data_IF_358039676358
#
_entry.id   IF_358039676358
#
_cell.length_a   1.000
_cell.length_b   1.000
_cell.length_c   1.000
_cell.angle_alpha   90.00
_cell.angle_beta   90.00
_cell.angle_gamma   90.00
#
_symmetry.space_group_name_H-M   'P 1'
#
loop_
_entity.id
_entity.type
_entity.pdbx_description
1 polymer ?
#
# COMPACT_ATOMS: atom_id res chain seq x y z
N UNK A 1 -16.77 -9.57 22.82
CA UNK A 1 -16.17 -11.02 22.70
C UNK A 1 -15.38 -10.26 20.85
N UNK A 2 -13.74 -10.60 21.33
CA UNK A 2 -13.05 -10.30 20.17
C UNK A 2 -13.26 -10.94 18.97
N UNK A 3 -13.84 -10.60 17.74
CA UNK A 3 -13.69 -10.74 16.32
C UNK A 3 -12.27 -10.76 16.21
N UNK A 4 -11.12 -11.58 16.17
CA UNK A 4 -9.93 -11.41 15.76
C UNK A 4 -10.02 -11.65 13.87
N UNK A 5 -10.10 -10.53 13.47
CA UNK A 5 -9.88 -10.30 12.55
C UNK A 5 -8.71 -10.33 11.95
N UNK A 6 -8.40 -10.70 10.63
CA UNK A 6 -7.07 -10.63 10.28
C UNK A 6 -6.64 -9.02 10.33
N UNK A 7 -5.53 -8.80 10.96
CA UNK A 7 -4.93 -7.22 11.32
C UNK A 7 -4.18 -7.21 10.25
N UNK A 8 -4.47 -5.95 9.39
CA UNK A 8 -3.67 -5.18 7.82
C UNK A 8 -2.71 -4.84 8.83
N UNK A 9 -1.51 -4.83 7.16
CA UNK A 9 -0.12 -4.22 7.72
C UNK A 9 -0.36 -2.37 8.63
N UNK A 10 -1.38 -1.86 8.92
CA UNK A 10 -1.51 -0.89 9.34
C UNK A 10 -1.98 -0.67 10.70
N UNK A 11 -2.72 -2.26 11.20
CA UNK A 11 -3.04 -2.74 12.51
C UNK A 11 -1.79 -2.68 13.25
N UNK A 12 -0.59 -3.18 12.82
CA UNK A 12 0.58 -4.21 13.23
C UNK A 12 1.45 -2.54 13.78
N UNK A 13 1.35 -1.21 12.12
CA UNK A 13 2.22 -0.27 12.49
C UNK A 13 1.81 0.57 14.01
N UNK A 14 0.32 0.60 13.76
CA UNK A 14 -0.23 1.33 14.80
C UNK A 14 0.29 1.01 16.49
N UNK A 15 0.14 -0.62 16.40
CA UNK A 15 0.76 -1.27 17.95
C UNK A 15 1.67 -1.26 17.91
N UNK A 16 2.98 -1.16 17.23
CA UNK A 16 4.41 -1.70 17.38
C UNK A 16 4.68 -0.32 18.00
N UNK A 17 4.37 0.81 17.58
CA UNK A 17 4.55 2.07 17.77
C UNK A 17 4.27 3.06 18.60
N UNK A 18 3.06 2.67 19.05
CA UNK A 18 2.11 3.60 20.00
C UNK A 18 1.89 2.94 21.42
N UNK A 19 2.53 1.80 21.15
CA UNK A 19 2.79 1.44 23.25
C UNK A 19 4.06 1.44 23.70
N UNK A 20 5.18 2.88 23.43
CA UNK A 20 5.88 3.55 24.10
C UNK A 20 5.88 4.93 24.20
N UNK A 21 6.20 5.09 25.43
CA UNK A 21 5.66 6.92 25.35
C UNK A 21 6.97 7.53 24.86
N UNK A 22 7.16 7.79 23.26
CA UNK A 22 7.79 9.00 22.58
C UNK A 22 6.59 9.37 21.75
N UNK A 23 6.10 10.53 22.04
CA UNK A 23 5.72 11.20 21.10
C UNK A 23 6.75 11.40 20.01
N UNK A 24 6.36 10.75 19.11
CA UNK A 24 7.07 10.81 17.87
C UNK A 24 6.87 12.32 17.10
N UNK A 25 8.16 13.21 16.65
CA UNK A 25 7.87 14.35 16.06
C UNK A 25 7.21 14.05 14.99
N UNK A 26 5.59 14.30 14.75
CA UNK A 26 5.29 14.68 13.57
C UNK A 26 5.74 15.68 12.57
N UNK A 27 5.84 15.26 11.36
CA UNK A 27 5.76 16.65 10.09
C UNK A 27 5.50 17.88 10.40
N UNK A 28 6.50 19.29 10.86
CA UNK A 28 5.38 20.38 10.48
C UNK A 28 4.90 20.29 9.62
N UNK A 29 3.71 21.61 9.39
CA UNK A 29 2.54 21.48 8.77
C UNK A 29 3.46 22.38 7.14
N UNK A 30 4.39 22.55 7.60
CA UNK A 30 5.66 23.09 5.96
C UNK A 30 6.01 22.23 5.32
N UNK A 31 6.70 21.00 6.09
CA UNK A 31 6.65 19.64 6.15
C UNK A 31 6.24 18.58 5.12
N UNK A 32 5.05 18.93 5.64
CA UNK A 32 3.72 17.94 5.47
C UNK A 32 3.36 18.48 3.91
N UNK A 33 3.44 19.93 4.21
CA UNK A 33 2.53 20.76 2.63
C UNK A 33 3.71 19.96 1.74
N UNK A 34 5.44 20.60 1.65
CA UNK A 34 5.80 19.84 0.95
C UNK A 34 5.93 18.45 0.26
N UNK A 35 5.59 17.83 1.27
CA UNK A 35 5.73 16.24 0.83
C UNK A 35 4.29 15.97 -0.17
N UNK A 36 3.33 16.48 0.85
CA UNK A 36 2.35 16.32 -0.59
C UNK A 36 2.30 17.60 -1.51
N UNK A 37 2.92 17.96 -2.03
CA UNK A 37 3.17 18.88 -3.18
C UNK A 37 4.11 17.96 -4.15
N UNK A 38 4.95 17.61 -3.76
CA UNK A 38 6.31 16.88 -4.06
C UNK A 38 5.43 14.82 -4.74
N UNK A 39 4.66 14.61 -4.05
CA UNK A 39 3.73 13.75 -4.00
C UNK A 39 2.30 13.36 -5.43
N UNK A 40 1.75 14.95 -5.20
CA UNK A 40 1.23 15.40 -6.33
C UNK A 40 2.02 15.31 -7.50
N UNK A 41 3.23 15.84 -7.52
CA UNK A 41 3.64 15.76 -8.39
C UNK A 41 4.03 14.67 -9.49
N UNK A 42 4.61 13.67 -8.07
CA UNK A 42 4.45 12.30 -8.91
C UNK A 42 3.42 11.70 -9.29
N UNK A 43 2.00 11.66 -8.92
CA UNK A 43 0.82 11.43 -9.26
C UNK A 43 0.76 12.28 -10.71
N UNK A 44 1.22 13.02 -10.90
CA UNK A 44 0.65 14.13 -12.42
C UNK A 44 1.31 13.39 -13.25
N UNK A 45 2.35 12.99 -13.07
CA UNK A 45 3.63 12.31 -13.96
C UNK A 45 3.48 11.17 -13.97
N UNK A 46 2.77 9.91 -13.38
CA UNK A 46 2.18 8.76 -13.56
C UNK A 46 1.01 8.47 -14.21
N UNK A 47 -0.37 9.77 -13.68
CA UNK A 47 -1.10 9.71 -14.42
C UNK A 47 -0.70 10.15 -16.38
N UNK A 48 0.38 10.94 -16.09
CA UNK A 48 0.52 11.10 -17.60
C UNK A 48 0.64 9.94 -18.23
N UNK A 49 1.68 9.15 -17.64
CA UNK A 49 2.84 8.01 -18.09
C UNK A 49 1.48 6.70 -18.23
N UNK A 50 0.69 6.61 -17.23
CA UNK A 50 -0.25 5.64 -17.71
C UNK A 50 -1.27 6.14 -18.49
N UNK A 51 -1.77 7.18 -19.17
CA UNK A 51 -2.55 7.83 -19.98
C UNK A 51 -1.79 7.59 -21.77
N UNK A 52 -1.08 7.75 -21.80
CA UNK A 52 0.22 7.55 -22.56
C UNK A 52 0.00 6.32 -23.00
N UNK A 53 0.24 5.05 -22.15
CA UNK A 53 0.65 3.65 -22.50
C UNK A 53 -0.77 3.22 -22.15
N UNK A 54 -1.74 3.54 -22.40
CA UNK A 54 -2.97 2.46 -21.94
C UNK A 54 -3.08 1.91 -20.55
N UNK A 55 -2.48 2.30 -19.58
CA UNK A 55 -2.56 1.41 -18.34
C UNK A 55 -3.77 2.27 -17.51
N UNK A 56 -4.63 0.92 -16.93
CA UNK A 56 -5.83 1.52 -16.05
C UNK A 56 -5.35 1.41 -14.74
N UNK A 57 -5.52 2.73 -14.31
CA UNK A 57 -5.80 3.22 -12.65
C UNK A 57 -6.42 3.39 -12.10
N UNK A 58 -6.61 3.51 -10.80
CA UNK A 58 -7.49 4.23 -9.73
C UNK A 58 -6.66 5.04 -8.44
N UNK A 59 -7.48 6.07 -7.74
CA UNK A 59 -7.11 6.00 -6.59
C UNK A 59 -8.16 5.53 -5.72
N UNK A 60 -7.25 5.49 -4.34
CA UNK A 60 -7.58 4.67 -3.55
C UNK A 60 -7.90 4.90 -2.07
N UNK A 61 -7.66 4.46 -0.95
CA UNK A 61 -7.81 4.67 0.28
C UNK A 61 -8.03 6.18 0.61
N UNK A 62 -6.85 6.52 1.52
CA UNK A 62 -7.06 7.96 2.28
C UNK A 62 -6.99 8.62 0.66
N UNK A 63 -6.66 8.58 -0.66
CA UNK A 63 -6.52 9.88 -1.58
C UNK A 63 -7.94 9.21 -2.11
N UNK A 64 -8.45 8.41 -1.84
CA UNK A 64 -10.01 8.57 -2.88
C UNK A 64 -11.06 9.61 -1.34
N UNK A 65 -10.29 8.89 -0.57
CA UNK A 65 -11.65 9.23 0.62
C UNK A 65 -11.21 11.03 0.36
N UNK A 66 -10.25 11.35 0.58
CA UNK A 66 -9.55 12.80 0.29
C UNK A 66 -10.30 13.55 -1.11
N UNK A 67 -10.24 12.80 -1.86
CA UNK A 67 -10.82 13.36 -3.29
C UNK A 67 -12.41 13.21 -3.09
N UNK A 68 -13.13 12.39 -2.45
CA UNK A 68 -14.90 12.33 -1.93
C UNK A 68 -14.95 13.34 -1.12
N UNK A 69 -14.24 13.80 -0.06
CA UNK A 69 -14.46 14.35 1.18
C UNK A 69 -14.24 16.05 1.23
N UNK A 70 -12.98 15.95 0.44
CA UNK A 70 -12.14 17.46 0.67
C UNK A 70 -11.67 17.82 -0.64
N UNK A 71 -11.73 17.17 -1.82
CA UNK A 71 -11.21 17.50 -3.11
C UNK A 71 -9.66 17.73 -2.91
N UNK A 72 -9.18 16.74 -2.57
CA UNK A 72 -8.01 16.95 -2.00
C UNK A 72 -7.40 15.58 -1.19
N UNK A 73 -6.11 16.20 -0.08
CA UNK A 73 -5.91 15.65 0.72
C UNK A 73 -6.46 15.47 1.72
N UNK A 74 -6.62 14.66 2.46
CA UNK A 74 -6.80 14.84 3.97
C UNK A 74 -6.02 15.71 4.84
N UNK A 75 -6.66 16.39 5.58
CA UNK A 75 -5.26 17.37 5.86
C UNK A 75 -4.26 16.75 6.73
N UNK A 76 -4.27 15.03 7.73
CA UNK A 76 -3.43 14.96 8.14
C UNK A 76 -2.43 13.60 7.69
N UNK A 77 -3.26 13.62 6.36
CA UNK A 77 -2.80 12.13 5.49
C UNK A 77 -1.44 12.80 5.01
N UNK A 78 -0.38 11.63 4.68
CA UNK A 78 0.89 11.93 3.97
C UNK A 78 1.23 11.02 3.00
N UNK A 79 0.70 10.38 2.26
CA UNK A 79 0.61 9.43 1.51
C UNK A 79 -0.52 9.34 0.20
N UNK A 80 0.11 9.23 -0.77
CA UNK A 80 -1.07 9.25 -1.96
C UNK A 80 -1.09 7.76 -2.48
N UNK A 81 -2.29 7.11 -2.67
CA UNK A 81 -2.86 5.42 -2.64
C UNK A 81 -3.00 5.43 -4.23
N UNK A 82 -2.55 4.78 -5.40
CA UNK A 82 -3.72 3.70 -6.37
C UNK A 82 -3.81 2.46 -6.43
N UNK A 83 -4.43 2.20 -7.18
CA UNK A 83 -4.63 0.76 -7.21
C UNK A 83 -4.78 0.61 -8.52
N UNK A 84 -3.77 -0.48 -9.63
CA UNK A 84 -4.18 -1.48 -10.49
C UNK A 84 -4.81 -2.58 -10.99
N UNK A 85 -5.65 -2.80 -11.57
CA UNK A 85 -6.22 -4.82 -11.61
C UNK A 85 -4.90 -4.98 -12.17
N UNK A 86 -4.31 -6.42 -11.88
CA UNK A 86 -3.55 -7.29 -11.68
C UNK A 86 -2.90 -6.96 -13.64
N UNK A 87 -4.02 -7.37 -14.25
CA UNK A 87 -3.56 -6.69 -15.83
C UNK A 87 -2.76 -5.87 -16.10
N UNK A 88 -3.20 -4.97 -15.79
CA UNK A 88 -2.37 -3.57 -15.89
C UNK A 88 -0.76 -3.57 -14.95
N UNK A 89 -1.40 -3.64 -13.56
CA UNK A 89 -0.18 -4.06 -12.93
C UNK A 89 0.99 -4.53 -12.94
N UNK A 90 0.71 -5.99 -13.91
CA UNK A 90 2.22 -6.66 -14.58
C UNK A 90 2.29 -6.01 -15.90
N UNK A 91 1.55 -4.80 -16.30
CA UNK A 91 2.50 -4.15 -17.52
C UNK A 91 2.95 -2.95 -16.99
N UNK A 92 3.02 -2.74 -15.77
CA UNK A 92 3.38 -1.23 -15.04
C UNK A 92 4.99 -1.27 -15.02
N UNK A 93 5.50 -2.57 -14.72
CA UNK A 93 7.03 -3.07 -14.76
C UNK A 93 7.37 -2.48 -16.26
N UNK A 94 6.92 -3.34 -17.35
CA UNK A 94 7.28 -3.08 -18.58
C UNK A 94 7.39 -1.18 -19.59
N UNK A 95 6.31 -0.74 -18.98
CA UNK A 95 6.39 0.20 -19.17
C UNK A 95 7.00 1.46 -18.76
N UNK A 96 7.42 1.08 -17.08
CA UNK A 96 8.02 2.27 -16.44
C UNK A 96 9.80 1.89 -16.78
N UNK A 97 9.72 0.50 -17.59
CA UNK A 97 11.53 0.71 -18.22
C UNK A 97 11.44 1.13 -19.67
N UNK A 98 10.46 1.69 -19.76
CA UNK A 98 10.87 2.76 -21.27
C UNK A 98 10.39 4.00 -21.14
N UNK A 99 9.23 4.62 -20.15
CA UNK A 99 8.53 5.69 -20.30
C UNK A 99 7.85 6.00 -18.69
N UNK A 100 9.02 5.58 -17.57
CA UNK A 100 9.27 6.35 -16.42
C UNK A 100 9.70 7.83 -16.76
N UNK A 101 9.17 8.35 -16.22
CA UNK A 101 9.45 9.87 -16.36
C UNK A 101 10.47 10.28 -15.83
N UNK A 102 11.87 11.40 -16.08
CA UNK A 102 13.33 11.70 -15.08
C UNK A 102 12.88 11.79 -13.93
N UNK A 103 13.74 11.39 -13.19
CA UNK A 103 13.89 11.50 -11.61
C UNK A 103 12.78 10.82 -10.74
N UNK A 104 12.35 9.61 -11.55
CA UNK A 104 11.58 9.28 -11.17
C UNK A 104 11.86 7.24 -11.09
N UNK A 105 12.12 6.90 -9.60
CA UNK A 105 12.26 5.36 -9.91
C UNK A 105 11.26 4.57 -9.45
N UNK A 106 10.92 3.52 -10.24
CA UNK A 106 10.00 1.91 -9.68
C UNK A 106 10.89 1.10 -8.51
N UNK A 107 10.18 1.02 -7.96
CA UNK A 107 10.93 0.46 -6.21
C UNK A 107 9.73 -0.79 -6.77
N UNK A 108 9.98 -1.94 -6.66
CA UNK A 108 9.78 -3.41 -6.65
C UNK A 108 10.67 -4.12 -6.63
N UNK A 109 10.46 -5.17 -6.41
CA UNK A 109 11.32 -6.71 -6.39
C UNK A 109 12.38 -7.16 -6.61
N UNK A 110 11.97 -5.92 -8.00
CA UNK A 110 13.35 -6.51 -8.79
C UNK A 110 14.31 -5.44 -8.97
N UNK A 111 13.76 -4.06 -8.42
CA UNK A 111 14.71 -3.19 -9.14
C UNK A 111 15.23 -2.72 -7.53
N UNK A 112 14.72 -3.53 -6.34
CA UNK A 112 15.32 -3.07 -5.08
C UNK A 112 15.34 -4.22 -4.50
N UNK A 113 16.54 -4.75 -4.23
CA UNK A 113 17.27 -5.76 -3.53
C UNK A 113 16.56 -5.92 -1.94
N UNK A 114 16.15 -4.79 -1.53
CA UNK A 114 15.54 -4.28 -0.07
C UNK A 114 14.60 -4.13 0.15
N UNK A 115 13.51 -4.14 -1.01
CA UNK A 115 12.02 -3.93 -0.97
C UNK A 115 11.49 -5.16 -0.39
N UNK A 116 10.65 -4.83 0.49
CA UNK A 116 9.79 -5.90 1.05
C UNK A 116 8.38 -6.76 0.91
N UNK A 117 7.78 -5.39 0.24
CA UNK A 117 6.28 -5.45 -0.17
C UNK A 117 5.92 -6.37 -1.75
N UNK A 118 4.51 -6.84 -1.33
CA UNK A 118 4.39 -7.48 -2.54
C UNK A 118 3.19 -6.45 -3.49
N UNK A 119 3.42 -4.93 -3.49
CA UNK A 119 3.10 -3.60 -4.34
C UNK A 119 4.49 -3.33 -4.37
N UNK A 120 4.41 -2.18 -5.61
CA UNK A 120 5.11 -1.16 -6.11
C UNK A 120 5.12 0.09 -5.63
N UNK A 121 6.10 1.28 -5.63
CA UNK A 121 6.03 2.37 -5.08
C UNK A 121 6.95 3.10 -6.57
N UNK A 122 5.73 4.23 -7.17
CA UNK A 122 6.82 5.39 -7.87
C UNK A 122 7.84 6.25 -7.08
N UNK A 123 8.91 6.25 -6.69
CA UNK A 123 9.49 7.09 -5.69
C UNK A 123 10.27 8.16 -6.49
N UNK A 124 10.38 9.54 -5.86
CA UNK A 124 11.32 10.68 -6.59
C UNK A 124 12.52 10.72 -6.07
N UNK A 125 13.76 10.73 -7.36
CA UNK A 125 15.24 10.64 -6.64
C UNK A 125 15.38 11.53 -6.06
N UNK A 126 16.79 11.70 -5.41
CA UNK A 126 17.16 12.77 -4.52
C UNK A 126 16.03 13.17 -3.69
N UNK A 127 15.12 12.61 -2.80
CA UNK A 127 14.94 12.50 -1.38
C UNK A 127 14.77 11.65 -0.75
N UNK A 128 14.33 12.19 0.23
CA UNK A 128 14.32 11.11 2.05
C UNK A 128 13.47 11.61 2.43
N UNK A 129 12.39 9.92 2.80
CA UNK A 129 11.67 10.06 3.98
C UNK A 129 11.41 9.12 4.44
N UNK A 130 11.75 9.08 6.40
CA UNK A 130 11.77 8.63 7.03
C UNK A 130 10.75 7.43 7.30
N UNK A 131 10.73 6.36 7.21
CA UNK A 131 9.56 5.06 8.17
C UNK A 131 10.11 4.85 8.82
N UNK A 132 9.19 4.95 10.36
CA UNK A 132 10.14 4.18 11.01
C UNK A 132 10.00 2.29 11.47
N UNK A 133 8.62 2.37 10.64
CA UNK A 133 8.53 0.71 10.28
C UNK A 133 9.75 0.30 9.47
N UNK A 134 10.09 0.78 8.58
CA UNK A 134 11.41 0.27 7.91
C UNK A 134 12.87 1.02 8.10
N UNK A 135 13.21 1.27 9.55
CA UNK A 135 14.49 1.15 9.62
C UNK A 135 15.35 0.31 9.76
N UNK A 136 16.27 0.37 9.14
CA UNK A 136 17.27 -0.29 8.49
C UNK A 136 17.34 -1.29 7.71
N UNK A 137 15.93 -1.37 7.15
CA UNK A 137 16.02 -1.73 5.89
C UNK A 137 16.73 -1.01 4.55
N UNK A 138 17.67 -2.03 4.04
CA UNK A 138 18.24 -1.04 2.84
C UNK A 138 17.92 -0.85 1.72
N UNK A 139 17.26 0.12 1.36
CA UNK A 139 16.28 0.01 0.40
C UNK A 139 16.03 2.13 -0.30
N UNK A 140 15.68 2.17 -1.56
CA UNK A 140 15.27 3.60 -2.20
C UNK A 140 14.69 4.03 -1.11
N UNK A 141 14.68 5.33 -0.82
CA UNK A 141 13.76 6.00 0.79
C UNK A 141 13.03 7.45 0.32
N UNK A 142 13.44 7.90 -0.80
CA UNK A 142 12.55 8.67 -1.49
C UNK A 142 10.84 8.48 -1.57
N UNK A 143 10.78 10.10 -1.53
CA UNK A 143 8.91 10.30 -1.57
C UNK A 143 8.51 9.35 -2.28
N UNK A 144 7.12 9.25 -1.95
CA UNK A 144 6.75 8.34 -3.00
C UNK A 144 5.38 7.91 -3.05
N UNK A 145 4.32 7.46 -4.07
CA UNK A 145 3.18 6.85 -4.28
C UNK A 145 2.96 5.83 -4.10
N UNK A 146 2.14 4.91 -3.75
CA UNK A 146 1.84 3.46 -3.45
C UNK A 146 1.03 3.10 -4.79
N UNK A 147 1.48 1.75 -5.33
CA UNK A 147 0.55 1.06 -6.30
C UNK A 147 0.19 -0.14 -6.11
N UNK A 148 -1.02 -0.54 -5.51
CA UNK A 148 -0.95 -1.46 -5.58
C UNK A 148 -2.00 -2.41 -6.32
N UNK A 149 -1.31 -3.67 -6.58
CA UNK A 149 -2.11 -4.75 -7.28
C UNK A 149 -3.70 -5.04 -6.79
N UNK A 150 -4.81 -4.91 -7.67
CA UNK A 150 -5.77 -5.55 -7.32
C UNK A 150 -5.86 -7.11 -7.76
N UNK A 151 -5.60 -7.94 -7.12
CA UNK A 151 -5.99 -9.15 -7.19
C UNK A 151 -7.27 -10.13 -7.24
N UNK A 152 -7.10 -11.02 -8.03
CA UNK A 152 -8.48 -12.10 -7.50
C UNK A 152 -8.32 -13.04 -6.12
N UNK A 153 -9.77 -12.32 -5.48
CA UNK A 153 -9.67 -13.05 -4.13
C UNK A 153 -10.42 -14.22 -4.26
N UNK A 154 -10.65 -15.18 -3.25
CA UNK A 154 -10.87 -16.31 -3.64
C UNK A 154 -12.08 -16.09 -2.67
N UNK A 155 -13.73 -16.84 -3.07
CA UNK A 155 -15.30 -16.66 -2.54
C UNK A 155 -15.53 -16.91 -1.16
N UNK A 156 -14.57 -18.18 -0.62
CA UNK A 156 -13.89 -18.34 0.36
C UNK A 156 -13.35 -17.84 1.46
N UNK A 157 -13.66 -17.47 2.61
CA UNK A 157 -13.16 -16.40 3.37
C UNK A 157 -12.09 -16.52 4.51
N UNK A 158 -12.35 -18.49 4.20
CA UNK A 158 -10.82 -18.88 5.61
C UNK A 158 -9.45 -18.87 4.11
N UNK A 159 -10.26 -19.06 2.86
CA UNK A 159 -8.90 -18.90 1.81
C UNK A 159 -8.46 -17.85 1.79
N UNK A 160 -9.26 -16.78 1.69
CA UNK A 160 -8.80 -15.43 1.85
C UNK A 160 -7.81 -14.74 2.71
N UNK A 161 -8.28 -15.00 3.93
CA UNK A 161 -7.65 -14.48 5.19
C UNK A 161 -6.66 -15.46 5.11
N UNK A 162 -6.55 -16.65 4.76
CA UNK A 162 -5.20 -17.11 4.20
C UNK A 162 -3.73 -16.51 2.94
N UNK A 163 -4.79 -16.17 2.12
CA UNK A 163 -3.70 -15.25 1.08
C UNK A 163 -3.58 -13.96 1.71
N UNK A 164 -3.96 -13.18 2.73
CA UNK A 164 -3.48 -12.12 3.36
C UNK A 164 -2.47 -12.33 4.15
N UNK A 165 -3.05 -13.00 5.34
CA UNK A 165 -2.00 -13.73 6.35
C UNK A 165 -0.77 -14.37 5.59
N UNK A 166 -0.85 -14.84 4.32
CA UNK A 166 0.58 -15.34 3.70
C UNK A 166 1.17 -13.92 2.98
N UNK A 167 0.61 -13.46 2.64
CA UNK A 167 1.57 -11.84 2.07
C UNK A 167 2.05 -11.31 3.48
N UNK A 168 1.81 -10.71 4.27
CA UNK A 168 1.88 -9.88 5.61
C UNK A 168 2.84 -10.85 5.94
N UNK A 169 2.78 -12.09 6.37
CA UNK A 169 3.79 -12.76 6.61
C UNK A 169 5.13 -13.27 6.09
N UNK A 170 5.00 -12.85 4.59
CA UNK A 170 6.52 -13.06 3.73
C UNK A 170 7.10 -12.14 3.71
N UNK A 171 6.50 -10.55 4.09
CA UNK A 171 6.90 -9.37 3.76
C UNK A 171 7.46 -8.65 5.13
N UNK A 172 7.02 -9.16 6.42
CA UNK A 172 7.29 -9.62 7.70
C UNK A 172 8.85 -10.09 7.97
N UNK A 173 8.37 -11.02 7.14
CA UNK A 173 9.99 -12.33 7.16
C UNK A 173 11.00 -11.43 6.41
N UNK A 174 10.58 -10.69 5.59
CA UNK A 174 11.96 -9.94 4.33
C UNK A 174 12.02 -8.41 5.30
N UNK A 175 11.39 -8.25 5.92
CA UNK A 175 11.84 -7.05 6.63
C UNK A 175 12.78 -7.30 7.87
N UNK A 176 13.03 -8.41 8.86
CA UNK A 176 13.06 -9.31 9.35
C UNK A 176 14.58 -9.80 9.22
N UNK A 177 14.76 -10.25 8.30
CA UNK A 177 15.87 -10.72 7.09
C UNK A 177 17.21 -9.24 7.20
N UNK A 178 16.76 -7.80 7.27
CA UNK A 178 17.45 -7.01 6.66
C UNK A 178 17.68 -6.40 8.37
N UNK A 179 16.26 -5.89 9.08
CA UNK A 179 16.21 -5.41 10.44
C UNK A 179 16.36 -6.16 11.38
N UNK A 180 17.19 -7.00 12.26
CA UNK A 180 17.34 -7.85 13.49
C UNK A 180 16.32 -7.51 14.09
N UNK A 181 16.38 -6.62 14.42
CA UNK A 181 15.41 -5.72 16.05
C UNK A 181 14.03 -5.81 15.48
N UNK A 182 13.87 -6.30 14.49
CA UNK A 182 12.01 -6.13 13.98
C UNK A 182 11.55 -7.79 13.92
N UNK A 183 11.38 -8.07 15.15
CA UNK A 183 10.30 -9.50 15.29
C UNK A 183 8.59 -9.04 15.47
N UNK A 184 7.81 -9.95 14.79
CA UNK A 184 6.83 -9.50 14.87
C UNK A 184 6.10 -10.43 15.77
N UNK A 185 5.16 -10.53 16.95
CA UNK A 185 4.65 -11.14 17.72
C UNK A 185 3.29 -11.48 17.28
N UNK A 186 3.37 -13.21 17.10
CA UNK A 186 2.39 -14.18 16.81
C UNK A 186 1.64 -14.64 17.70
N UNK A 187 0.38 -14.37 17.55
CA UNK A 187 -0.50 -14.89 18.38
C UNK A 187 -0.45 -16.82 18.89
N UNK A 188 -0.03 -17.16 17.34
CA UNK A 188 -0.36 -18.59 17.43
C UNK A 188 1.22 -18.92 16.82
N UNK A 189 1.92 -20.35 17.63
CA UNK A 189 2.77 -20.69 17.58
C UNK A 189 3.26 -21.60 16.18
N UNK A 190 2.30 -21.80 15.64
CA UNK A 190 2.26 -22.31 14.19
C UNK A 190 2.61 -21.20 12.97
N UNK A 191 1.90 -19.90 13.07
CA UNK A 191 2.14 -18.59 12.45
C UNK A 191 4.25 -17.84 12.74
N UNK A 192 4.04 -18.45 14.05
CA UNK A 192 5.05 -18.22 14.69
C UNK A 192 6.16 -18.90 13.67
N UNK A 193 5.98 -19.99 13.94
CA UNK A 193 7.03 -21.14 13.36
C UNK A 193 7.44 -20.78 12.29
N UNK A 194 6.19 -20.73 11.67
CA UNK A 194 6.39 -20.21 10.06
C UNK A 194 7.54 -18.93 9.59
N UNK A 195 6.70 -18.10 10.06
CA UNK A 195 7.93 -17.15 10.18
C UNK A 195 9.35 -16.88 10.21
N UNK A 196 9.41 -17.77 11.66
CA UNK A 196 11.06 -17.74 11.06
C UNK A 196 11.35 -18.77 10.57
N UNK A 197 10.93 -19.87 10.36
CA UNK A 197 11.54 -20.63 9.22
C UNK A 197 11.94 -19.84 7.93
N UNK A 198 10.69 -18.89 7.34
CA UNK A 198 11.03 -18.14 6.34
C UNK A 198 12.03 -16.87 6.49
N UNK A 199 12.53 -16.32 7.58
CA UNK A 199 13.33 -15.60 7.78
C UNK A 199 14.50 -16.02 7.25
N UNK A 200 15.19 -18.08 7.60
CA UNK A 200 16.37 -18.77 7.53
C UNK A 200 16.28 -18.60 5.73
N UNK A 201 15.03 -18.69 5.49
CA UNK A 201 15.21 -18.94 3.79
C UNK A 201 15.65 -17.80 2.75
N UNK A 202 16.41 -18.46 1.62
CA UNK A 202 16.81 -17.02 0.98
C UNK A 202 15.61 -16.36 0.51
N UNK A 203 15.76 -14.89 0.18
CA UNK A 203 14.91 -14.30 0.17
C UNK A 203 14.02 -14.14 -1.43
N UNK A 204 14.88 -14.42 -2.41
CA UNK A 204 14.01 -14.87 -4.21
C UNK A 204 13.00 -16.03 -3.66
N UNK A 205 13.60 -16.97 -2.58
CA UNK A 205 12.38 -18.51 -2.43
C UNK A 205 11.26 -17.83 -1.35
N UNK A 206 11.85 -16.76 -0.45
CA UNK A 206 10.04 -16.07 0.11
C UNK A 206 9.13 -15.63 -1.07
N UNK A 207 10.16 -14.70 -1.90
CA UNK A 207 9.49 -13.80 -2.74
C UNK A 207 9.21 -15.11 -3.54
N UNK A 208 9.29 -15.60 -3.98
CA UNK A 208 8.73 -16.94 -5.21
C UNK A 208 7.33 -17.51 -4.81
N UNK A 209 7.67 -17.84 -3.19
CA UNK A 209 6.47 -18.45 -2.66
C UNK A 209 5.33 -17.80 -2.82
N UNK A 210 5.14 -16.38 -2.03
CA UNK A 210 4.39 -15.30 -1.77
C UNK A 210 4.15 -15.25 -3.29
N UNK A 211 4.48 -14.73 -4.38
CA UNK A 211 4.16 -14.54 -5.78
C UNK A 211 3.27 -15.90 -6.08
N UNK A 212 3.49 -17.02 -6.28
CA UNK A 212 3.02 -18.50 -6.51
C UNK A 212 1.82 -18.39 -5.61
N UNK A 213 1.65 -18.26 -4.74
CA UNK A 213 0.41 -18.53 -3.49
C UNK A 213 -0.46 -17.44 -4.36
N UNK A 214 -0.33 -15.74 -4.46
CA UNK A 214 -1.23 -15.40 -5.39
C UNK A 214 -1.42 -15.37 -6.46
N UNK A 215 -0.87 -16.24 -7.51
CA UNK A 215 -0.63 -16.21 -8.96
C UNK A 215 -1.49 -17.70 -8.32
N UNK A 216 -1.60 -18.81 -7.73
CA UNK A 216 -2.78 -19.70 -8.09
C UNK A 216 -4.25 -18.91 -7.77
N UNK A 217 -4.23 -17.84 -7.26
CA UNK A 217 -5.47 -17.47 -6.63
C UNK A 217 -6.14 -16.54 -8.09
N UNK A 218 -5.23 -16.37 -8.64
CA UNK A 218 -5.41 -15.08 -9.91
C UNK A 218 -5.86 -15.86 -10.94
N UNK A 219 -5.19 -17.18 -11.55
CA UNK A 219 -6.09 -18.36 -12.05
C UNK A 219 -7.00 -18.86 -11.67
N UNK A 220 -7.41 -19.44 -10.42
CA UNK A 220 -8.33 -20.38 -10.77
C UNK A 220 -9.10 -19.64 -9.34
N UNK A 221 -9.59 -18.41 -8.69
CA UNK A 221 -10.64 -17.56 -8.92
C UNK A 221 -11.16 -17.11 -10.03
N UNK A 222 -12.41 -17.00 -9.55
CA UNK A 222 -13.73 -16.71 -10.82
C UNK A 222 -13.43 -15.14 -11.21
N UNK A 223 -12.58 -14.02 -10.38
CA UNK A 223 -12.87 -12.73 -10.51
C UNK A 223 -14.02 -11.70 -10.10
N UNK A 224 -15.27 -12.46 -9.56
CA UNK A 224 -15.90 -11.84 -9.39
C UNK A 224 -16.09 -11.29 -7.64
N UNK A 225 -15.30 -11.63 -6.57
CA UNK A 225 -14.58 -10.98 -5.84
C UNK A 225 -13.16 -10.87 -5.76
N UNK A 226 -12.81 -9.63 -5.67
CA UNK A 226 -11.27 -9.08 -6.38
C UNK A 226 -10.68 -8.74 -4.33
N UNK A 227 -9.13 -8.37 -3.86
CA UNK A 227 -8.66 -7.69 -2.97
C UNK A 227 -7.30 -7.42 -3.09
N UNK A 228 -7.09 -6.09 -1.95
CA UNK A 228 -5.77 -5.70 -2.01
C UNK A 228 -4.82 -6.26 -1.02
N UNK A 229 -4.19 -7.40 -1.49
CA UNK A 229 -3.92 -7.84 -0.12
C UNK A 229 -2.81 -7.68 0.86
N UNK A 230 -2.26 -6.36 0.51
CA UNK A 230 -1.19 -5.14 1.05
C UNK A 230 -1.76 -4.10 1.63
N UNK A 231 -2.75 -3.60 1.37
CA UNK A 231 -3.58 -2.90 1.85
C UNK A 231 -3.80 -3.16 3.57
N UNK A 232 -3.80 -1.35 4.23
CA UNK A 232 -3.60 -1.15 5.94
C UNK A 232 -4.82 -1.74 6.54
N UNK A 233 -5.92 -1.73 6.04
CA UNK A 233 -7.29 -2.26 6.17
C UNK A 233 -7.31 -3.67 6.38
N UNK A 234 -6.33 -4.54 5.75
CA UNK A 234 -6.70 -6.03 5.77
C UNK A 234 -7.86 -6.46 5.35
N UNK A 235 -7.90 -7.82 5.77
CA UNK A 235 -9.28 -8.85 5.43
C UNK A 235 -9.98 -8.35 6.63
N UNK A 236 -11.13 -8.06 6.34
CA UNK A 236 -11.85 -8.36 5.00
C UNK A 236 -12.16 -7.00 4.30
N UNK A 237 -11.19 -5.70 5.25
CA UNK A 237 -11.99 -4.34 4.46
C UNK A 237 -11.77 -4.33 3.08
N UNK A 238 -10.33 -5.10 2.44
CA UNK A 238 -9.56 -4.83 1.56
C UNK A 238 -10.28 -5.83 0.08
N UNK A 239 -11.28 -6.14 0.63
CA UNK A 239 -12.01 -7.09 -0.41
C UNK A 239 -13.37 -6.07 -1.32
N UNK A 240 -13.10 -5.96 -2.38
CA UNK A 240 -14.04 -5.73 -3.24
C UNK A 240 -15.38 -6.42 -4.13
N UNK A 241 -16.06 -6.24 -4.55
CA UNK A 241 -16.54 -6.95 -6.05
C UNK A 241 -16.32 -5.65 -7.46
N UNK A 242 -15.92 -7.25 -8.42
CA UNK A 242 -15.04 -6.82 -9.29
C UNK A 242 -16.31 -5.57 -10.30
N UNK A 243 -17.66 -6.02 -10.35
CA UNK A 243 -18.42 -4.66 -10.82
C UNK A 243 -18.40 -2.98 -10.66
N UNK A 244 -17.70 -3.09 -9.01
CA UNK A 244 -17.21 -1.51 -8.36
C UNK A 244 -15.95 -1.10 -9.46
N UNK A 245 -15.35 -1.97 -10.37
CA UNK A 245 -13.95 -1.46 -10.70
C UNK A 245 -14.32 -1.50 -12.87
N UNK A 246 -15.60 -1.83 -12.97
CA UNK A 246 -15.56 -1.89 -14.59
C UNK A 246 -15.86 -0.55 -15.19
N UNK A 247 -16.14 0.47 -14.79
CA UNK A 247 -16.57 2.04 -15.23
C UNK A 247 -15.64 2.75 -14.03
N UNK A 248 -15.03 4.06 -14.85
CA UNK A 248 -14.49 4.63 -14.07
C UNK A 248 -15.11 6.19 -14.11
N UNK A 249 -14.81 6.94 -13.30
CA UNK A 249 -15.07 8.38 -12.79
C UNK A 249 -14.05 8.98 -12.75
N UNK A 250 -14.13 10.68 -12.84
CA UNK A 250 -13.22 10.82 -12.56
C UNK A 250 -13.63 11.89 -11.39
N UNK A 251 -12.72 12.04 -10.60
CA UNK A 251 -13.05 12.86 -9.12
C UNK A 251 -11.67 14.12 -9.09
N UNK A 252 -12.15 14.96 -8.42
CA UNK A 252 -11.38 15.86 -8.51
C UNK A 252 -10.15 16.24 -7.15
N UNK A 253 -9.16 16.33 -7.26
CA UNK A 253 -8.23 16.04 -5.89
C UNK A 253 -7.25 16.80 -5.87
N UNK A 254 -7.22 17.75 -5.27
CA UNK A 254 -6.25 19.26 -5.68
C UNK A 254 -6.49 19.93 -7.12
N UNK A 255 -5.43 20.19 -7.68
CA UNK A 255 -5.45 20.88 -9.19
C UNK A 255 -5.96 20.10 -10.15
N UNK A 256 -5.96 18.99 -9.77
CA UNK A 256 -6.67 17.69 -11.23
C UNK A 256 -7.57 16.87 -11.08
N UNK A 257 -8.01 16.10 -11.81
CA UNK A 257 -8.93 15.37 -11.70
C UNK A 257 -8.57 13.70 -12.07
N UNK A 258 -8.99 12.81 -11.21
CA UNK A 258 -7.72 11.40 -11.56
C UNK A 258 -9.04 10.67 -11.20
N UNK A 259 -8.63 8.99 -12.31
CA UNK A 259 -9.82 8.18 -11.89
C UNK A 259 -10.22 7.13 -10.84
N UNK A 260 -11.03 7.63 -10.55
CA UNK A 260 -11.91 6.69 -9.08
C UNK A 260 -12.97 5.20 -10.09
N UNK A 261 -12.87 3.95 -9.30
CA UNK A 261 -13.75 3.28 -9.24
C UNK A 261 -15.26 3.89 -9.39
N UNK A 262 -16.27 3.47 -10.39
CA UNK A 262 -17.50 4.10 -10.11
C UNK A 262 -18.38 3.64 -8.97
N UNK A 263 -17.95 2.80 -8.49
CA UNK A 263 -18.44 1.82 -7.43
C UNK A 263 -17.68 2.48 -6.16
N UNK A 264 -16.95 3.54 -5.81
CA UNK A 264 -16.33 3.94 -4.84
C UNK A 264 -16.84 4.53 -3.57
N UNK A 265 -18.29 4.36 -3.60
CA UNK A 265 -19.30 4.73 -2.25
C UNK A 265 -18.74 3.38 -1.71
N UNK A 266 -19.69 2.22 -2.34
CA UNK A 266 -19.38 1.11 -1.64
C UNK A 266 -18.22 0.21 -1.32
N UNK A 267 -16.90 1.05 -2.01
CA UNK A 267 -15.59 0.12 -1.25
C UNK A 267 -15.29 1.58 -0.57
N UNK A 268 -15.35 2.69 -0.23
CA UNK A 268 -15.00 3.44 0.56
C UNK A 268 -16.01 2.70 2.37
N UNK A 269 -17.12 2.96 1.71
CA UNK A 269 -18.03 2.14 3.02
C UNK A 269 -17.64 1.10 3.69
N UNK A 270 -16.97 -0.29 2.58
CA UNK A 270 -16.61 -0.92 3.03
C UNK A 270 -15.13 -1.18 3.90
N UNK A 271 -14.01 0.06 3.46
CA UNK A 271 -13.27 0.28 3.98
C UNK A 271 -13.20 0.88 5.03
N UNK A 272 -14.10 1.94 5.95
CA UNK A 272 -13.50 2.82 6.57
C UNK A 272 -15.44 3.08 7.52
N UNK A 273 -16.46 2.06 6.73
CA UNK A 273 -17.38 2.57 7.45
C UNK A 273 -18.38 3.72 6.59
N UNK A 274 -18.73 4.35 8.02
CA UNK A 274 -19.45 5.82 7.87
C UNK A 274 -18.07 7.25 7.36
N UNK A 275 -17.78 6.57 6.26
CA UNK A 275 -16.92 7.26 5.84
C UNK A 275 -16.91 9.12 5.89
N UNK A 276 -17.79 9.68 5.94
CA UNK A 276 -18.27 10.91 5.50
C UNK A 276 -18.04 11.54 6.99
N UNK A 277 -18.18 10.20 8.21
CA UNK A 277 -17.55 10.96 9.35
C UNK A 277 -16.06 11.48 9.80
N UNK A 278 -15.70 12.45 10.04
CA UNK A 278 -14.35 12.33 10.36
C UNK A 278 -13.60 11.23 11.96
N UNK A 279 -12.95 10.70 11.75
CA UNK A 279 -12.15 9.88 12.86
C UNK A 279 -11.93 11.04 14.28
N UNK A 280 -12.19 10.68 15.38
CA UNK A 280 -11.80 11.26 16.41
C UNK A 280 -9.89 12.05 16.45
N UNK A 281 -9.91 13.42 16.96
CA UNK A 281 -8.74 13.72 17.23
C UNK A 281 -7.53 12.53 17.16
N UNK A 282 -7.72 11.84 18.40
CA UNK A 282 -6.44 10.43 18.99
C UNK A 282 -6.02 9.56 17.86
N UNK A 283 -7.31 9.56 16.62
CA UNK A 283 -7.04 8.61 15.38
C UNK A 283 -6.07 9.20 14.25
N UNK A 284 -6.03 10.29 14.18
CA UNK A 284 -5.59 11.56 12.97
C UNK A 284 -4.04 11.55 13.53
N UNK A 285 -3.13 10.36 12.81
CA UNK A 285 -1.70 10.58 12.42
C UNK A 285 -1.31 10.20 11.31
N UNK A 286 -0.19 10.87 10.74
CA UNK A 286 0.57 10.57 9.38
C UNK A 286 1.65 9.32 9.68
N UNK A 287 2.09 8.90 8.45
CA UNK A 287 2.96 7.47 8.54
C UNK A 287 4.71 8.02 8.93
N UNK A 288 4.90 9.18 8.25
CA UNK A 288 6.64 9.36 8.70
C UNK A 288 6.50 10.86 9.76
N UNK A 289 7.70 10.51 10.04
CA UNK A 289 8.49 11.61 11.50
C UNK A 289 9.23 12.61 10.70
N UNK A 290 10.09 12.23 9.40
CA UNK A 290 10.82 13.53 8.97
C UNK A 290 11.01 13.44 7.50
N UNK A 291 10.97 14.20 7.09
CA UNK A 291 11.11 14.35 4.98
C UNK A 291 12.45 15.42 4.72
N UNK A 292 13.60 14.76 4.38
CA UNK A 292 15.04 15.38 3.52
C UNK A 292 14.61 15.73 1.69
N UNK A 293 15.01 16.87 1.85
CA UNK A 293 15.29 16.97 0.30
C UNK A 293 16.48 17.68 -0.15
N UNK A 294 17.56 16.58 -0.96
CA UNK A 294 18.16 17.82 -1.52
C UNK A 294 17.96 19.54 -2.12
N UNK A 295 18.98 19.78 -1.07
CA UNK A 295 18.64 21.36 -2.17
C UNK A 295 19.42 22.15 -3.18
#
# INVERSE_FOLDING_TARGET
RDVLGSRGLGDVYKRQYHGGENLEEQLSEKELADLKAKELDILVKFDRMCKENNLRYFITAGTLLGAVRHKGFIPWDDDIDVVMLRKDFNRLNRVCSKALPEGLFLQDKKNDKGYPFHFDKIRLDNTEVVDPFLEGVNMHKGIYIDVFPVDKCPENNKLAQFMFKWVSTTSYALIAKQNKDFDFDYTKKSARMLYHFMIKMPRGFVIAMRDFVVGIFNVFCSGKKLCTVSGAHGFPRETYKSEWFEEKIMLPFESGEYPAPKGYDSLLTNMYGDYMKPPEDDEKSGHFTSVESDK
#
